data_IF_682112852190
#
_entry.id   IF_682112852190
#
_cell.length_a   1.000
_cell.length_b   1.000
_cell.length_c   1.000
_cell.angle_alpha   90.00
_cell.angle_beta   90.00
_cell.angle_gamma   90.00
#
_symmetry.space_group_name_H-M   'P 1'
#
loop_
_entity.id
_entity.type
_entity.pdbx_description
1 polymer ?
#
# COMPACT_ATOMS: atom_id res chain seq x y z
N UNK A 1 -9.76 -15.83 4.58
CA UNK A 1 -8.63 -14.61 4.92
C UNK A 1 -7.62 -14.98 5.50
N UNK A 2 -6.38 -15.23 5.15
CA UNK A 2 -5.47 -15.47 5.75
C UNK A 2 -4.50 -14.26 6.56
N UNK A 3 -3.95 -14.38 7.72
CA UNK A 3 -3.70 -13.34 8.56
C UNK A 3 -1.93 -13.41 8.54
N UNK A 4 -1.05 -12.66 8.61
CA UNK A 4 0.36 -12.52 9.21
C UNK A 4 0.52 -11.05 10.33
N UNK A 5 1.34 -11.64 10.72
CA UNK A 5 2.10 -10.88 11.72
C UNK A 5 2.77 -9.97 10.85
N UNK A 6 2.36 -8.09 11.28
CA UNK A 6 3.18 -6.92 10.86
C UNK A 6 4.80 -6.96 11.50
N UNK A 7 5.61 -7.53 10.83
CA UNK A 7 7.19 -7.61 10.92
C UNK A 7 7.13 -8.81 12.33
N UNK A 8 7.54 -8.01 13.16
CA UNK A 8 8.04 -8.66 14.15
C UNK A 8 6.88 -8.42 15.36
N UNK A 9 6.28 -7.53 15.12
CA UNK A 9 5.36 -6.96 16.25
C UNK A 9 4.05 -8.50 16.44
N UNK A 10 3.13 -8.14 17.15
CA UNK A 10 2.09 -9.02 17.57
C UNK A 10 0.71 -8.29 17.05
N UNK A 11 1.08 -7.51 16.36
CA UNK A 11 -0.55 -7.00 15.03
C UNK A 11 -0.86 -8.38 14.12
N UNK A 12 -1.55 -8.93 14.04
CA UNK A 12 -1.91 -9.39 12.80
C UNK A 12 -2.62 -9.03 11.90
N UNK A 13 -2.27 -9.02 10.63
CA UNK A 13 -3.06 -8.07 9.33
C UNK A 13 -3.28 -9.06 8.51
N UNK A 14 -4.84 -9.06 7.70
CA UNK A 14 -5.15 -9.61 6.79
C UNK A 14 -4.20 -9.26 5.36
N UNK A 15 -3.52 -10.54 4.95
CA UNK A 15 -3.01 -10.80 3.68
C UNK A 15 -3.49 -9.18 2.67
N UNK A 16 -4.67 -9.45 2.61
CA UNK A 16 -5.11 -8.27 1.59
C UNK A 16 -5.95 -7.09 2.26
N UNK A 17 -5.51 -5.89 1.79
CA UNK A 17 -5.95 -4.68 2.73
C UNK A 17 -6.64 -4.16 2.08
N UNK A 18 -7.57 -2.61 2.34
CA UNK A 18 -8.06 -1.92 1.45
C UNK A 18 -7.83 -0.07 1.65
N UNK A 19 -7.36 0.09 0.71
CA UNK A 19 -7.13 1.45 0.74
C UNK A 19 -8.03 2.91 -0.14
N UNK A 20 -7.83 3.53 0.09
CA UNK A 20 -8.88 4.82 -0.14
C UNK A 20 -8.74 5.91 -1.16
N UNK A 21 -7.00 5.53 -1.93
CA UNK A 21 -6.54 6.46 -2.38
C UNK A 21 -7.55 6.28 -3.73
N UNK A 22 -7.57 7.93 -4.60
CA UNK A 22 -8.33 8.18 -5.94
C UNK A 22 -9.96 7.89 -5.51
N UNK A 23 -10.46 7.03 -4.82
CA UNK A 23 -11.70 6.63 -4.87
C UNK A 23 -12.56 7.53 -3.63
N UNK A 24 -12.73 6.89 -2.43
CA UNK A 24 -13.62 7.54 -1.17
C UNK A 24 -13.03 9.00 -1.17
N UNK A 25 -14.15 9.94 -1.40
CA UNK A 25 -14.46 11.10 -1.05
C UNK A 25 -13.76 11.70 -2.67
N UNK A 26 -13.56 11.21 -3.62
CA UNK A 26 -13.03 11.71 -5.08
C UNK A 26 -13.97 11.27 -6.29
N UNK A 27 -13.56 10.07 -6.78
CA UNK A 27 -14.23 9.63 -7.85
C UNK A 27 -15.64 8.25 -7.97
N UNK A 28 -15.55 7.94 -6.33
CA UNK A 28 -17.12 6.89 -6.15
C UNK A 28 -17.71 7.31 -4.84
N UNK A 29 -19.26 7.30 -5.36
CA UNK A 29 -20.56 7.57 -4.17
C UNK A 29 -20.05 6.95 -2.90
N UNK A 30 -19.85 7.87 -2.11
CA UNK A 30 -19.90 7.45 -0.50
C UNK A 30 -20.61 6.18 -0.19
N UNK A 31 -22.25 5.75 -0.71
CA UNK A 31 -22.72 4.31 -1.03
C UNK A 31 -21.77 3.40 -1.52
N UNK A 32 -21.04 3.42 -2.37
CA UNK A 32 -20.12 2.53 -3.10
C UNK A 32 -18.87 2.31 -2.34
N UNK A 33 -18.53 3.30 -1.87
CA UNK A 33 -17.53 3.26 -0.49
C UNK A 33 -17.81 2.35 0.90
N UNK A 34 -19.09 2.12 1.05
CA UNK A 34 -19.84 1.84 2.48
C UNK A 34 -20.01 -0.17 1.64
N UNK A 35 -20.50 0.02 0.54
CA UNK A 35 -20.59 -1.35 -0.03
C UNK A 35 -19.13 -2.21 -0.01
N UNK A 36 -18.26 -1.37 -0.34
CA UNK A 36 -17.24 -2.19 -0.57
C UNK A 36 -16.33 -1.79 0.86
N UNK A 37 -16.14 -1.69 2.07
CA UNK A 37 -15.96 -1.44 2.92
C UNK A 37 -16.79 -2.66 3.81
N UNK A 38 -17.94 -2.96 3.67
CA UNK A 38 -18.51 -3.81 4.32
C UNK A 38 -18.33 -4.89 3.19
N UNK A 39 -17.82 -5.34 2.65
CA UNK A 39 -17.41 -6.41 1.52
C UNK A 39 -16.43 -6.70 2.16
N UNK A 40 -15.25 -6.24 2.37
CA UNK A 40 -13.93 -6.48 2.72
C UNK A 40 -13.81 -6.61 4.49
N UNK A 41 -14.51 -5.85 5.13
CA UNK A 41 -14.67 -6.36 6.37
C UNK A 41 -15.51 -7.86 6.77
N UNK A 42 -16.85 -8.29 6.03
CA UNK A 42 -17.31 -9.18 5.53
C UNK A 42 -16.11 -10.58 5.41
N UNK A 43 -15.24 -9.90 4.28
CA UNK A 43 -14.29 -11.09 3.65
C UNK A 43 -13.09 -11.12 4.52
N UNK A 44 -13.48 -10.54 5.72
CA UNK A 44 -11.87 -11.03 6.88
C UNK A 44 -10.78 -10.04 6.61
N UNK A 45 -10.80 -8.46 5.61
CA UNK A 45 -10.62 -7.75 6.04
C UNK A 45 -10.21 -6.91 7.03
N UNK A 46 -9.48 -6.80 7.88
CA UNK A 46 -8.84 -6.57 9.03
C UNK A 46 -8.71 -4.93 9.32
N UNK A 47 -7.68 -4.65 8.05
CA UNK A 47 -6.39 -3.29 7.85
C UNK A 47 -7.38 -2.32 6.91
N UNK A 48 -7.89 -1.17 6.75
CA UNK A 48 -8.38 -0.22 6.21
C UNK A 48 -7.03 0.94 5.99
N UNK A 49 -6.34 1.37 4.64
CA UNK A 49 -5.48 2.58 4.94
C UNK A 49 -6.35 4.11 4.19
N UNK A 50 -5.91 5.09 4.46
CA UNK A 50 -6.13 6.48 4.09
C UNK A 50 -4.83 7.70 4.60
N UNK A 51 -5.10 8.79 4.24
CA UNK A 51 -4.20 9.76 4.12
C UNK A 51 -4.99 10.78 4.44
N UNK A 52 -4.26 11.99 5.27
CA UNK A 52 -5.03 13.28 5.40
C UNK A 52 -4.58 14.46 3.86
N UNK A 53 -4.00 13.68 2.77
CA UNK A 53 -3.86 14.28 1.37
C UNK A 53 -4.92 13.58 0.14
N UNK A 54 -5.69 12.32 0.66
CA UNK A 54 -6.67 11.49 0.24
C UNK A 54 -7.63 12.73 -0.01
N UNK A 55 -8.41 13.29 -1.19
CA UNK A 55 -9.02 14.02 -1.79
C UNK A 55 -8.81 15.14 -0.36
N UNK A 56 -7.99 16.05 -0.09
CA UNK A 56 -8.02 16.77 0.89
C UNK A 56 -8.80 16.48 2.14
N UNK A 57 -8.38 15.51 2.58
CA UNK A 57 -9.24 14.98 3.83
C UNK A 57 -10.45 14.39 3.70
N UNK A 58 -11.04 14.59 2.72
CA UNK A 58 -12.76 13.90 2.80
C UNK A 58 -12.78 12.63 2.57
N UNK A 59 -11.63 11.88 2.31
CA UNK A 59 -11.50 10.27 2.04
C UNK A 59 -11.55 9.91 3.65
N UNK A 60 -10.70 10.81 4.47
CA UNK A 60 -10.65 10.24 5.82
C UNK A 60 -12.12 10.40 6.56
N UNK A 61 -13.10 11.64 6.12
CA UNK A 61 -13.93 11.96 6.92
C UNK A 61 -15.40 10.71 6.06
N UNK A 62 -14.84 10.62 4.83
CA UNK A 62 -16.33 9.20 4.43
C UNK A 62 -15.82 7.90 4.84
N UNK A 63 -14.64 7.47 5.14
CA UNK A 63 -13.96 6.41 5.83
C UNK A 63 -14.83 6.11 7.48
N UNK A 64 -14.43 7.60 7.84
CA UNK A 64 -14.88 7.64 9.69
C UNK A 64 -16.21 7.78 9.35
N UNK A 65 -17.50 8.35 8.68
CA UNK A 65 -18.47 8.10 8.87
C UNK A 65 -18.76 6.66 8.72
N UNK A 66 -18.44 5.69 7.70
CA UNK A 66 -19.19 4.70 7.77
C UNK A 66 -18.72 3.90 8.90
N UNK A 67 -17.58 4.07 9.13
CA UNK A 67 -16.79 3.21 10.80
C UNK A 67 -17.76 2.86 11.64
N UNK A 68 -18.32 4.63 12.07
CA UNK A 68 -19.33 4.96 12.61
C UNK A 68 -20.85 4.07 12.59
N UNK A 69 -20.94 4.22 11.46
CA UNK A 69 -22.43 4.09 11.15
C UNK A 69 -22.63 2.29 11.28
N UNK A 70 -21.42 1.39 10.98
CA UNK A 70 -21.69 0.11 11.04
C UNK A 70 -21.15 -0.29 12.33
N UNK A 71 -20.77 0.56 13.12
CA UNK A 71 -20.48 -0.03 14.53
C UNK A 71 -20.21 -1.29 15.17
N UNK A 72 -18.77 -1.31 13.98
CA UNK A 72 -18.22 -2.71 13.92
C UNK A 72 -17.40 -2.44 15.28
N UNK A 73 -16.98 -3.13 16.31
CA UNK A 73 -16.42 -3.21 17.25
C UNK A 73 -14.71 -3.03 17.06
N UNK A 74 -14.41 -1.98 17.45
CA UNK A 74 -12.95 -1.54 17.41
C UNK A 74 -11.90 -2.29 17.34
N UNK A 75 -11.94 -3.34 18.44
CA UNK A 75 -10.71 -4.28 18.40
C UNK A 75 -10.44 -5.22 16.96
N UNK A 76 -11.60 -5.18 16.37
CA UNK A 76 -11.86 -6.13 15.23
C UNK A 76 -10.63 -6.08 13.57
N UNK A 77 -10.60 -4.44 13.76
CA UNK A 77 -10.57 -3.89 12.60
C UNK A 77 -9.19 -3.02 12.92
N UNK A 78 -8.73 -2.46 11.80
CA UNK A 78 -7.52 -1.47 11.95
C UNK A 78 -7.52 -0.03 11.05
N UNK A 79 -6.77 0.64 11.26
CA UNK A 79 -6.78 2.15 10.31
C UNK A 79 -5.81 2.92 10.48
N UNK A 80 -5.25 3.21 9.08
CA UNK A 80 -3.87 3.76 9.07
C UNK A 80 -4.20 5.53 8.90
N UNK A 81 -3.58 6.47 9.03
CA UNK A 81 -3.46 8.09 8.24
C UNK A 81 -2.05 7.69 7.94
N UNK A 82 -1.64 8.61 7.41
CA UNK A 82 -0.28 9.55 6.82
C UNK A 82 -0.05 10.61 6.96
N UNK A 83 0.56 10.99 7.19
CA UNK A 83 1.15 13.06 7.33
C UNK A 83 2.37 13.08 6.52
N UNK A 84 1.93 14.13 5.69
CA UNK A 84 3.03 15.18 4.90
C UNK A 84 2.31 16.32 4.17
N UNK A 85 1.68 16.03 3.47
CA UNK A 85 0.56 17.18 3.28
C UNK A 85 -0.72 17.49 3.10
N UNK A 86 -0.78 18.13 3.88
CA UNK A 86 -1.83 18.71 5.18
C UNK A 86 -2.42 19.61 4.81
N UNK A 87 -2.07 20.58 3.61
CA UNK A 87 -2.35 22.19 2.87
C UNK A 87 -1.08 22.98 2.54
N UNK A 88 -1.63 23.98 2.02
CA UNK A 88 -0.74 24.80 1.18
C UNK A 88 0.25 25.76 2.36
N UNK A 89 -0.05 25.80 3.29
CA UNK A 89 0.41 26.57 4.57
C UNK A 89 1.88 26.06 4.92
N UNK A 90 2.92 26.32 4.81
CA UNK A 90 4.01 26.39 5.75
C UNK A 90 4.10 25.40 6.83
N UNK A 91 3.30 25.52 7.72
CA UNK A 91 3.15 24.60 8.86
C UNK A 91 1.82 23.12 8.51
N UNK A 92 1.76 22.96 7.43
CA UNK A 92 0.84 22.32 7.06
C UNK A 92 1.38 21.01 6.43
N UNK A 93 3.07 21.26 5.81
CA UNK A 93 3.41 20.56 5.16
C UNK A 93 5.16 19.55 5.79
N UNK A 94 5.08 18.04 5.80
CA UNK A 94 6.48 17.78 6.22
C UNK A 94 6.29 17.03 7.46
N UNK A 95 7.58 17.18 7.95
CA UNK A 95 7.77 15.83 8.97
C UNK A 95 8.01 16.31 10.76
N UNK A 96 8.23 17.84 10.52
CA UNK A 96 8.41 18.20 11.55
C UNK A 96 7.55 18.17 12.59
N UNK A 97 7.30 18.37 13.86
CA UNK A 97 6.99 17.87 15.00
C UNK A 97 5.26 18.17 15.52
N UNK A 98 5.36 20.21 14.96
CA UNK A 98 4.10 20.34 15.05
C UNK A 98 3.16 19.86 13.74
N UNK A 99 3.55 19.50 12.67
CA UNK A 99 2.76 19.28 11.34
C UNK A 99 2.26 17.78 12.18
N UNK A 100 3.21 16.54 12.55
CA UNK A 100 3.21 15.34 12.58
C UNK A 100 1.92 15.42 14.07
N UNK A 101 2.23 16.34 14.85
CA UNK A 101 1.34 16.33 15.53
C UNK A 101 -0.62 16.81 15.52
N UNK A 102 -0.60 17.63 15.07
CA UNK A 102 -1.92 18.10 14.45
C UNK A 102 -2.31 17.72 13.46
N UNK A 103 -1.72 16.79 12.67
CA UNK A 103 -1.97 15.91 11.48
C UNK A 103 -2.64 14.46 12.08
N UNK A 104 -1.90 14.24 12.79
CA UNK A 104 -2.57 12.81 13.72
C UNK A 104 -3.68 13.58 14.16
N UNK A 105 -3.98 14.69 15.22
CA UNK A 105 -5.19 14.95 15.63
C UNK A 105 -6.57 15.27 14.66
N UNK A 106 -5.75 16.10 13.59
CA UNK A 106 -6.67 16.09 12.65
C UNK A 106 -7.18 14.49 11.62
N UNK A 107 -6.13 14.15 12.01
CA UNK A 107 -6.86 12.87 10.97
C UNK A 107 -8.09 11.57 11.66
N UNK A 108 -8.01 11.58 13.81
CA UNK A 108 -8.27 10.95 14.28
C UNK A 108 -10.02 11.34 14.34
N UNK A 109 -9.77 12.78 14.54
CA UNK A 109 -11.37 13.88 13.97
C UNK A 109 -11.58 13.42 12.95
N UNK A 110 -10.97 13.60 11.88
CA UNK A 110 -11.94 12.74 10.31
C UNK A 110 -12.35 11.57 10.55
N UNK A 111 -11.45 10.71 10.61
CA UNK A 111 -12.09 9.48 10.85
C UNK A 111 -12.90 8.85 12.54
N UNK A 112 -13.05 9.77 13.34
CA UNK A 112 -13.94 9.69 14.54
C UNK A 112 -13.29 8.30 15.20
N UNK A 113 -12.25 8.16 15.69
CA UNK A 113 -11.77 7.51 16.24
C UNK A 113 -10.65 7.98 17.34
N UNK A 114 -10.72 7.25 18.23
CA UNK A 114 -9.64 7.50 19.85
C UNK A 114 -8.41 7.61 19.26
N UNK A 115 -7.70 6.42 18.36
CA UNK A 115 -6.01 6.40 18.25
C UNK A 115 -6.02 5.38 16.96
N UNK A 116 -5.27 5.75 16.22
CA UNK A 116 -4.75 4.75 14.81
C UNK A 116 -4.20 3.81 15.14
N UNK A 117 -4.06 2.77 14.38
CA UNK A 117 -3.52 1.58 14.88
C UNK A 117 -1.98 1.44 14.14
N UNK A 118 -2.08 2.06 12.75
CA UNK A 118 -0.95 2.55 12.40
C UNK A 118 -0.83 3.71 11.50
N UNK A 119 0.27 4.50 11.76
CA UNK A 119 0.90 5.90 11.63
C UNK A 119 1.50 6.14 10.75
N UNK A 120 1.67 6.67 9.26
CA UNK A 120 2.80 6.70 8.90
C UNK A 120 3.17 8.24 8.33
N UNK A 121 4.61 8.01 8.24
CA UNK A 121 5.28 9.33 7.40
C UNK A 121 5.29 9.07 6.24
N UNK A 122 3.73 9.82 5.41
CA UNK A 122 3.91 9.60 3.88
C UNK A 122 5.24 9.75 2.72
N UNK A 123 6.57 10.82 3.23
CA UNK A 123 7.50 10.53 2.39
C UNK A 123 9.05 11.15 3.26
N UNK A 124 9.79 10.74 3.24
CA UNK A 124 10.80 11.27 3.64
C UNK A 124 10.92 13.15 3.54
N UNK A 125 11.27 13.57 4.58
CA UNK A 125 11.57 14.72 4.79
C UNK A 125 12.81 15.20 4.61
N UNK A 126 13.36 15.65 3.73
CA UNK A 126 15.07 16.03 4.22
C UNK A 126 15.41 17.34 4.72
N UNK A 127 13.89 17.94 4.93
CA UNK A 127 14.66 19.40 5.57
C UNK A 127 14.38 19.40 7.32
N UNK A 128 13.06 17.75 7.53
CA UNK A 128 13.24 17.79 9.16
C UNK A 128 14.20 16.94 9.56
N UNK A 129 15.18 17.30 11.01
CA UNK A 129 15.96 16.13 11.24
C UNK A 129 14.82 15.07 11.65
N UNK A 130 15.69 13.79 11.23
CA UNK A 130 14.96 12.73 11.13
C UNK A 130 14.70 12.54 12.91
N UNK A 131 15.33 12.57 13.72
CA UNK A 131 15.33 12.55 15.42
C UNK A 131 13.81 13.42 15.33
N UNK A 132 13.88 14.39 15.50
CA UNK A 132 12.38 15.34 15.75
C UNK A 132 11.04 14.47 15.23
N UNK A 133 11.39 13.53 13.91
CA UNK A 133 10.12 12.80 13.55
C UNK A 133 9.87 11.71 14.31
N UNK A 134 11.12 11.07 14.67
CA UNK A 134 11.16 10.22 15.62
C UNK A 134 10.38 10.17 16.93
N UNK A 135 11.21 11.51 17.73
CA UNK A 135 10.43 11.90 18.88
C UNK A 135 8.79 12.17 18.51
N UNK A 136 8.89 13.32 17.39
CA UNK A 136 6.95 13.57 17.52
C UNK A 136 6.13 11.85 17.38
N UNK A 137 6.69 10.85 16.91
CA UNK A 137 5.87 9.47 16.75
C UNK A 137 6.24 8.78 17.88
N UNK A 138 6.99 8.91 18.59
CA UNK A 138 6.99 8.19 19.85
C UNK A 138 6.33 8.65 21.36
N UNK A 139 6.06 10.03 21.11
CA UNK A 139 4.92 11.15 21.91
C UNK A 139 3.45 10.80 21.01
N UNK A 140 3.51 10.46 19.99
CA UNK A 140 1.95 10.26 20.11
C UNK A 140 1.45 8.72 20.22
N UNK A 141 2.77 7.87 20.33
CA UNK A 141 2.73 6.33 20.72
C UNK A 141 2.10 6.68 22.15
N UNK A 142 3.26 7.38 22.91
CA UNK A 142 3.02 7.41 24.78
C UNK A 142 1.72 7.93 24.82
N UNK A 143 1.31 8.55 24.09
CA UNK A 143 -0.44 9.34 24.23
C UNK A 143 -1.40 8.32 23.77
N UNK A 144 -1.46 7.36 23.70
CA UNK A 144 -2.10 6.30 22.81
C UNK A 144 -3.05 7.20 21.75
N UNK A 145 -1.93 8.01 20.69
CA UNK A 145 -2.97 8.11 19.76
C UNK A 145 -2.84 7.31 18.75
N UNK A 146 -1.53 6.95 18.55
CA UNK A 146 -1.55 5.70 17.91
C UNK A 146 -0.68 4.60 18.13
N UNK A 147 -0.79 3.54 17.52
CA UNK A 147 -0.26 2.31 18.61
C UNK A 147 1.35 2.18 17.95
N UNK A 148 1.49 1.89 16.57
CA UNK A 148 2.12 1.64 15.62
C UNK A 148 2.87 2.69 14.42
N UNK A 149 3.66 3.18 14.51
CA UNK A 149 4.50 4.00 13.07
C UNK A 149 5.04 3.09 12.91
N UNK A 150 5.09 4.13 11.46
CA UNK A 150 5.90 3.48 10.08
C UNK A 150 5.86 4.67 9.02
N UNK A 151 6.49 4.04 8.19
CA UNK A 151 7.36 5.60 7.21
C UNK A 151 6.79 4.79 5.86
N UNK A 152 6.60 5.69 4.56
CA UNK A 152 6.15 5.48 3.66
C UNK A 152 7.38 6.03 2.41
N UNK A 153 7.70 5.03 1.72
CA UNK A 153 9.03 5.50 0.21
C UNK A 153 9.79 5.80 0.87
N UNK A 154 10.43 5.27 2.20
CA UNK A 154 11.87 5.48 2.73
C UNK A 154 12.78 4.77 2.25
N UNK A 155 14.28 5.42 1.64
CA UNK A 155 15.42 4.35 1.76
C UNK A 155 15.69 3.36 2.88
N UNK A 156 16.12 2.39 2.53
CA UNK A 156 16.93 1.52 3.80
C UNK A 156 17.68 2.40 4.53
N UNK A 157 18.42 3.26 4.26
CA UNK A 157 19.22 3.82 4.76
C UNK A 157 18.40 4.51 5.85
N UNK A 158 17.70 5.25 5.37
CA UNK A 158 16.36 6.40 5.92
C UNK A 158 15.82 5.68 7.74
N UNK A 159 15.49 4.75 7.10
CA UNK A 159 15.22 3.24 8.27
C UNK A 159 15.51 3.31 8.88
N UNK A 160 16.75 3.02 8.30
CA UNK A 160 18.45 2.29 9.52
C UNK A 160 18.46 3.63 10.56
N UNK A 161 18.53 5.20 9.81
CA UNK A 161 18.78 6.64 10.98
C UNK A 161 17.86 6.85 11.41
N UNK A 162 16.70 6.37 11.34
CA UNK A 162 15.45 6.13 12.11
C UNK A 162 15.77 5.09 13.43
N UNK A 163 15.95 3.93 13.35
CA UNK A 163 16.51 3.02 13.97
C UNK A 163 17.33 3.32 15.00
N UNK A 164 18.61 3.59 14.11
CA UNK A 164 19.82 4.72 15.27
C UNK A 164 19.41 5.20 15.82
N UNK A 165 18.50 6.53 15.71
CA UNK A 165 17.79 7.72 16.50
C UNK A 165 17.23 6.97 17.23
N UNK A 166 16.16 6.35 17.03
CA UNK A 166 15.71 4.88 18.41
C UNK A 166 16.57 4.67 19.81
N UNK A 167 17.59 4.15 18.84
CA UNK A 167 18.39 3.48 19.63
C UNK A 167 19.24 4.51 20.96
N UNK A 168 19.25 5.16 20.26
CA UNK A 168 20.69 6.26 20.86
C UNK A 168 19.44 6.79 22.58
N UNK A 169 18.26 7.35 21.63
CA UNK A 169 17.36 8.11 22.34
C UNK A 169 16.61 7.79 23.12
N UNK A 170 16.11 6.35 23.03
CA UNK A 170 15.50 5.68 23.87
C UNK A 170 13.97 6.01 23.08
N UNK A 171 14.16 5.99 21.93
CA UNK A 171 12.57 6.24 21.38
C UNK A 171 11.90 5.44 21.05
N UNK A 172 10.84 5.20 20.33
CA UNK A 172 10.34 4.21 19.49
C UNK A 172 10.72 4.04 18.26
N UNK A 173 11.75 3.29 17.25
CA UNK A 173 11.79 3.28 16.14
C UNK A 173 10.20 2.40 15.33
N UNK A 174 10.58 3.03 13.76
CA UNK A 174 9.24 2.49 12.87
C UNK A 174 9.48 1.00 13.22
N UNK A 175 8.02 -0.04 12.82
CA UNK A 175 7.97 -1.00 12.33
C UNK A 175 7.66 -1.51 11.59
N UNK A 176 7.13 -1.07 10.76
CA UNK A 176 6.49 -0.82 9.39
C UNK A 176 6.47 -0.45 7.96
N UNK A 177 7.41 -0.50 6.86
CA UNK A 177 7.42 0.54 5.89
C UNK A 177 6.11 0.40 5.01
N UNK A 178 5.70 1.39 4.00
CA UNK A 178 4.45 1.15 3.18
C UNK A 178 4.64 1.51 1.92
N UNK A 179 5.82 0.23 0.96
CA UNK A 179 6.70 0.55 -0.46
C UNK A 179 5.39 0.14 -1.43
N UNK A 180 5.79 1.27 -2.56
CA UNK A 180 5.12 0.38 -4.03
C UNK A 180 5.99 -0.90 -4.09
N UNK A 181 5.04 -2.11 -4.40
CA UNK A 181 5.28 -3.44 -5.08
C UNK A 181 4.78 -3.96 -5.87
N UNK A 182 5.07 -4.53 -6.98
CA UNK A 182 4.50 -5.23 -8.14
C UNK A 182 5.29 -5.43 -8.82
N UNK A 183 4.47 -6.21 -10.30
CA UNK A 183 5.65 -6.84 -11.36
C UNK A 183 6.62 -5.46 -12.17
N UNK A 184 6.79 -4.32 -11.83
CA UNK A 184 7.32 -3.54 -12.79
C UNK A 184 8.00 -2.76 -11.36
N UNK A 185 7.98 -3.13 -10.40
CA UNK A 185 8.82 -2.12 -9.21
C UNK A 185 8.92 -3.46 -8.25
N UNK A 186 10.41 -3.48 -8.08
CA UNK A 186 10.88 -4.85 -7.16
C UNK A 186 11.99 -4.29 -6.60
N UNK A 187 13.16 -3.76 -7.05
CA UNK A 187 14.10 -3.70 -6.82
C UNK A 187 14.25 -2.65 -5.12
N UNK A 188 13.40 -2.14 -4.75
CA UNK A 188 13.31 -1.43 -3.24
C UNK A 188 12.72 -2.92 -2.24
N UNK A 189 11.99 -3.08 -2.25
CA UNK A 189 11.07 -4.22 -1.74
C UNK A 189 12.33 -5.59 -1.65
N UNK A 190 12.58 -6.26 -3.12
CA UNK A 190 12.98 -7.27 -2.90
C UNK A 190 14.77 -7.07 -2.40
N UNK A 191 15.05 -5.90 -3.18
CA UNK A 191 16.88 -5.94 -2.55
C UNK A 191 17.13 -4.97 -1.65
N UNK A 192 16.62 -3.66 -1.53
CA UNK A 192 17.13 -2.58 -0.52
C UNK A 192 16.76 -3.16 0.60
N UNK A 193 15.65 -3.34 1.20
CA UNK A 193 15.03 -3.86 1.99
C UNK A 193 15.39 -5.25 2.54
N UNK A 194 15.94 -6.04 1.88
CA UNK A 194 16.36 -7.37 2.53
C UNK A 194 16.77 -7.83 3.50
N UNK A 195 17.60 -6.90 4.49
CA UNK A 195 18.32 -7.06 5.62
C UNK A 195 17.14 -6.94 6.52
N UNK A 196 16.60 -5.43 6.20
CA UNK A 196 15.84 -4.90 7.08
C UNK A 196 14.63 -5.62 7.87
N UNK A 197 13.98 -6.90 7.03
CA UNK A 197 13.06 -7.66 7.46
C UNK A 197 13.22 -8.63 8.08
N UNK A 198 14.81 -8.80 8.80
CA UNK A 198 15.26 -9.77 9.44
C UNK A 198 15.88 -9.08 10.80
N UNK A 199 16.35 -8.29 10.34
CA UNK A 199 17.72 -7.41 11.37
C UNK A 199 16.91 -6.36 12.03
N UNK A 200 15.86 -5.71 11.46
CA UNK A 200 14.82 -4.50 12.21
C UNK A 200 13.05 -5.18 12.23
N UNK A 201 12.82 -6.11 11.99
CA UNK A 201 11.67 -6.52 12.13
C UNK A 201 10.48 -6.21 11.21
N UNK A 202 11.30 -5.47 9.66
CA UNK A 202 10.50 -4.76 9.69
C UNK A 202 9.22 -5.44 8.99
N UNK A 203 7.60 -5.03 9.29
CA UNK A 203 6.28 -5.38 8.47
C UNK A 203 6.29 -4.72 6.98
N UNK A 204 5.30 -4.78 6.19
CA UNK A 204 5.24 -4.20 5.08
C UNK A 204 3.93 -3.82 4.50
N UNK A 205 3.23 -2.87 4.48
CA UNK A 205 1.93 -2.91 3.70
C UNK A 205 2.48 -2.47 2.39
N UNK A 206 2.59 -3.23 1.34
CA UNK A 206 2.44 -2.86 -0.08
C UNK A 206 1.58 -2.45 -0.54
N UNK A 207 1.93 -0.89 -1.58
CA UNK A 207 0.90 -0.31 -2.28
C UNK A 207 0.93 -0.39 -3.60
N UNK A 208 -0.10 -0.24 -4.70
CA UNK A 208 -0.55 -0.51 -5.93
C UNK A 208 0.33 -2.07 -6.64
N UNK A 209 -0.43 -2.76 -5.76
CA UNK A 209 0.20 -3.85 -6.11
C UNK A 209 -0.56 -4.52 -7.71
N UNK A 210 -1.29 -3.87 -8.10
CA UNK A 210 -1.93 -3.84 -9.89
C UNK A 210 -1.16 -2.91 -10.49
N UNK A 211 -0.27 -2.07 -10.55
CA UNK A 211 0.53 -0.53 -11.12
C UNK A 211 -0.90 0.26 -11.44
N UNK A 212 -1.81 0.54 -10.65
CA UNK A 212 -2.73 1.78 -10.11
C UNK A 212 -3.63 1.37 -11.45
N UNK A 213 -3.66 -0.09 -12.05
CA UNK A 213 -4.37 -0.82 -13.13
C UNK A 213 -3.73 -1.16 -14.23
N UNK A 214 -2.84 -0.55 -14.60
CA UNK A 214 -1.73 -0.72 -15.50
C UNK A 214 -1.60 -2.53 -15.57
N UNK A 215 -1.55 -3.35 -14.91
CA UNK A 215 -1.64 -4.98 -14.95
C UNK A 215 -2.40 -5.55 -15.29
N UNK A 216 -3.99 -4.87 -15.21
CA UNK A 216 -4.86 -5.75 -15.42
C UNK A 216 -5.69 -5.08 -17.29
N UNK A 217 -5.45 -4.12 -17.53
CA UNK A 217 -5.56 -4.01 -18.62
C UNK A 217 -6.34 -2.45 -18.72
N UNK A 218 -6.62 -2.22 -17.85
CA UNK A 218 -6.90 -0.50 -17.71
C UNK A 218 -6.96 0.26 -18.74
N UNK A 219 -5.80 0.51 -19.31
CA UNK A 219 -4.99 1.71 -19.91
C UNK A 219 -4.87 0.51 -21.57
N UNK A 220 -5.10 -0.38 -21.48
CA UNK A 220 -5.19 -1.35 -23.15
C UNK A 220 -6.41 -2.53 -22.90
N UNK A 221 -7.09 -2.16 -24.10
CA UNK A 221 -8.27 -3.34 -24.91
C UNK A 221 -7.48 -4.29 -25.47
N UNK A 222 -7.63 -5.15 -25.80
CA UNK A 222 -7.88 -6.23 -26.65
C UNK A 222 -8.65 -5.70 -28.09
N UNK A 223 -7.95 -5.70 -28.95
CA UNK A 223 -8.66 -5.42 -30.49
C UNK A 223 -8.55 -5.93 -31.43
N UNK A 224 -8.67 -7.54 -32.44
CA UNK A 224 -8.72 -7.73 -33.54
C UNK A 224 -6.80 -8.95 -33.08
N UNK A 225 -7.00 -8.92 -32.16
CA UNK A 225 -6.00 -9.50 -32.12
C UNK A 225 -4.48 -9.14 -30.86
N UNK A 226 -4.86 -7.86 -31.17
CA UNK A 226 -3.84 -6.69 -30.60
C UNK A 226 -3.77 -5.73 -29.27
N UNK A 227 -3.18 -5.66 -28.69
CA UNK A 227 -3.50 -4.70 -27.18
C UNK A 227 -3.04 -3.13 -27.58
N UNK A 228 -4.43 -2.26 -27.69
CA UNK A 228 -4.41 -0.99 -27.90
C UNK A 228 -4.71 0.12 -26.66
N UNK A 229 -4.60 1.34 -26.91
CA UNK A 229 -4.77 1.83 -25.76
C UNK A 229 -5.67 1.87 -25.37
N UNK A 230 -6.41 2.28 -24.51
CA UNK A 230 -7.99 2.48 -24.22
C UNK A 230 -8.52 3.99 -24.13
N UNK A 231 -9.34 4.16 -23.84
CA UNK A 231 -10.29 5.16 -23.27
C UNK A 231 -9.53 6.17 -22.53
N UNK A 232 -9.43 4.94 -20.89
CA UNK A 232 -9.07 5.17 -19.87
C UNK A 232 -7.14 5.56 -20.15
N UNK A 233 -6.69 4.51 -21.25
CA UNK A 233 -5.20 4.73 -21.60
C UNK A 233 -5.19 6.31 -21.75
N UNK A 234 -5.85 6.32 -22.88
CA UNK A 234 -5.46 7.87 -23.22
C UNK A 234 -5.85 9.04 -22.22
N UNK A 235 -6.43 9.19 -21.75
CA UNK A 235 -6.89 10.15 -20.49
C UNK A 235 -5.55 9.83 -19.86
N UNK A 236 -5.05 9.26 -19.07
CA UNK A 236 -3.80 8.72 -18.13
C UNK A 236 -2.48 9.32 -19.06
N UNK A 237 -2.34 8.74 -20.54
CA UNK A 237 -1.47 9.42 -21.43
C UNK A 237 -1.47 10.85 -21.56
N UNK A 238 -2.42 11.53 -21.74
CA UNK A 238 -2.72 12.70 -21.48
C UNK A 238 -2.40 13.34 -20.15
N UNK A 239 -2.52 13.09 -19.06
CA UNK A 239 -2.71 13.79 -17.66
C UNK A 239 -0.73 13.17 -17.16
N UNK A 240 -0.21 12.05 -17.53
CA UNK A 240 1.06 11.75 -17.16
C UNK A 240 2.33 11.80 -18.12
N UNK A 241 1.89 11.93 -19.10
CA UNK A 241 2.82 12.30 -20.65
C UNK A 241 3.36 10.59 -20.87
N UNK A 242 3.14 10.04 -21.90
CA UNK A 242 3.82 8.37 -22.22
C UNK A 242 5.58 8.97 -21.86
N UNK A 243 5.78 8.16 -20.19
CA UNK A 243 6.97 7.28 -20.40
C UNK A 243 7.59 7.13 -21.55
N UNK A 244 8.99 7.21 -21.94
CA UNK A 244 9.56 6.01 -22.75
C UNK A 244 9.50 4.74 -22.96
N UNK A 245 8.87 3.81 -23.84
CA UNK A 245 8.94 2.74 -23.54
C UNK A 245 8.02 2.10 -23.19
N UNK A 246 6.71 2.91 -23.15
CA UNK A 246 5.48 2.59 -23.11
C UNK A 246 5.01 0.97 -23.62
N UNK A 247 5.26 1.19 -25.04
CA UNK A 247 4.76 0.21 -25.77
C UNK A 247 5.71 -1.30 -25.46
N UNK A 248 6.67 -1.07 -25.05
CA UNK A 248 7.28 -2.63 -24.21
C UNK A 248 6.48 -3.06 -23.43
N UNK A 249 5.80 -2.15 -22.53
CA UNK A 249 4.95 -2.44 -21.36
C UNK A 249 3.45 -2.74 -21.79
N UNK A 250 2.79 -2.35 -22.37
CA UNK A 250 1.52 -2.99 -23.33
C UNK A 250 2.29 -4.40 -23.56
N UNK A 251 2.94 -4.73 -24.40
CA UNK A 251 3.45 -6.08 -24.57
C UNK A 251 3.76 -7.12 -23.81
N UNK A 252 4.03 -6.82 -22.57
CA UNK A 252 4.35 -7.43 -21.35
C UNK A 252 2.77 -7.78 -20.85
N UNK A 253 2.18 -6.40 -20.43
CA UNK A 253 0.80 -7.15 -19.92
C UNK A 253 0.00 -7.80 -20.91
N UNK A 254 0.00 -7.76 -22.33
CA UNK A 254 -0.49 -8.43 -22.91
C UNK A 254 0.18 -10.18 -22.78
N UNK A 255 1.08 -10.44 -22.64
CA UNK A 255 2.00 -11.54 -22.49
C UNK A 255 1.59 -12.55 -20.97
N UNK A 256 1.37 -11.16 -19.99
CA UNK A 256 0.89 -11.77 -18.77
C UNK A 256 -0.53 -11.97 -18.53
N UNK A 257 -1.56 -11.24 -19.30
CA UNK A 257 -2.82 -11.60 -19.58
C UNK A 257 -3.02 -12.78 -20.19
N UNK A 258 -2.33 -13.17 -21.17
CA UNK A 258 -2.75 -14.63 -21.92
C UNK A 258 -2.02 -15.68 -20.76
N UNK A 259 -1.08 -15.23 -20.22
CA UNK A 259 -0.75 -16.52 -18.90
C UNK A 259 -1.95 -16.62 -18.24
N UNK A 260 -2.48 -15.32 -17.38
CA UNK A 260 -3.05 -15.40 -16.99
C UNK A 260 -4.37 -16.22 -17.37
N UNK A 261 -5.08 -16.34 -18.71
CA UNK A 261 -5.93 -17.15 -19.09
C UNK A 261 -5.48 -18.07 -19.12
N UNK A 262 -4.39 -18.89 -19.92
CA UNK A 262 -3.96 -20.26 -19.45
C UNK A 262 -4.20 -20.58 -18.44
N UNK A 263 -3.34 -19.80 -16.96
CA UNK A 263 -4.54 -20.62 -15.40
C UNK A 263 -5.81 -20.33 -15.20
N UNK A 264 -6.28 -20.44 -15.81
CA UNK A 264 -8.04 -19.84 -15.53
C UNK A 264 -7.98 -18.71 -14.80
N UNK A 265 -7.11 -17.57 -14.64
CA UNK A 265 -7.76 -16.43 -13.55
C UNK A 265 -7.47 -15.39 -14.35
N UNK A 266 -7.73 -14.34 -13.68
CA UNK A 266 -8.07 -13.17 -14.18
C UNK A 266 -6.53 -12.21 -13.62
N UNK A 267 -5.78 -11.40 -14.54
CA UNK A 267 -4.71 -10.93 -14.58
C UNK A 267 -4.58 -10.13 -13.25
N UNK A 268 -5.75 -9.82 -12.68
CA UNK A 268 -5.50 -8.95 -11.28
C UNK A 268 -5.07 -9.74 -10.11
N UNK A 269 -5.81 -11.03 -10.21
CA UNK A 269 -6.07 -12.42 -9.41
C UNK A 269 -3.69 -12.67 -9.80
N UNK A 270 -3.85 -13.37 -10.89
CA UNK A 270 -2.65 -13.70 -10.70
C UNK A 270 -0.89 -12.52 -9.98
N UNK A 271 -1.20 -11.32 -10.64
CA UNK A 271 -0.63 -10.11 -10.02
C UNK A 271 -0.42 -10.27 -8.69
N UNK A 272 -1.86 -10.55 -7.84
CA UNK A 272 -1.92 -10.39 -6.54
C UNK A 272 -1.39 -11.59 -6.05
N UNK A 273 -1.63 -12.63 -6.32
CA UNK A 273 -1.33 -13.67 -5.55
C UNK A 273 0.16 -13.97 -6.18
N UNK A 274 0.74 -12.99 -6.79
CA UNK A 274 2.57 -13.53 -7.28
C UNK A 274 2.71 -12.17 -5.68
N UNK A 275 2.49 -10.85 -5.90
CA UNK A 275 2.70 -10.29 -4.69
C UNK A 275 2.39 -10.93 -3.21
N UNK A 276 1.57 -11.57 -3.01
CA UNK A 276 1.46 -12.47 -1.88
C UNK A 276 2.08 -13.92 -1.34
N UNK A 277 2.26 -13.92 -2.86
CA UNK A 277 4.01 -15.65 -3.12
C UNK A 277 4.85 -14.82 -1.77
N UNK A 278 5.74 -13.52 -1.95
CA UNK A 278 6.75 -13.03 -0.98
C UNK A 278 6.54 -12.96 0.56
N UNK A 279 6.49 -13.67 1.31
CA UNK A 279 6.58 -14.00 2.71
C UNK A 279 6.96 -12.86 3.16
N UNK A 280 7.48 -11.92 2.63
CA UNK A 280 7.78 -10.12 3.67
C UNK A 280 6.67 -9.79 3.15
N UNK A 281 5.81 -9.61 2.44
CA UNK A 281 4.36 -8.92 2.79
C UNK A 281 3.66 -9.37 3.40
N UNK A 282 3.67 -8.17 4.48
CA UNK A 282 2.55 -8.54 5.90
C UNK A 282 1.06 -8.73 4.81
N UNK A 283 0.60 -6.91 4.18
CA UNK A 283 -0.29 -7.08 3.13
C UNK A 283 -0.22 -6.16 2.42
N UNK A 284 -1.22 -6.58 1.10
CA UNK A 284 -1.41 -5.98 -0.46
C UNK A 284 -2.37 -4.65 0.10
N UNK A 285 -2.67 -3.69 -0.22
CA UNK A 285 -3.37 -2.65 -0.31
C UNK A 285 -4.02 -2.65 -1.02
N UNK A 286 -5.30 -3.26 -1.36
CA UNK A 286 -6.02 -3.22 -3.20
C UNK A 286 -6.77 -1.36 -3.09
N UNK A 287 -6.90 -1.38 -4.07
CA UNK A 287 -7.63 -0.09 -4.41
C UNK A 287 -8.67 -0.87 -5.34
N UNK A 288 -10.16 -0.27 -5.05
CA UNK A 288 -11.71 -0.83 -5.97
C UNK A 288 -12.31 0.13 -5.80
N UNK A 289 -13.03 0.14 -7.02
CA UNK A 289 -14.24 1.58 -7.62
C UNK A 289 -15.30 0.57 -7.45
N UNK A 290 -15.42 -0.76 -7.70
CA UNK A 290 -16.96 -1.32 -7.31
C UNK A 290 -16.64 -2.57 -6.54
N UNK A 291 -17.32 -3.15 -6.40
CA UNK A 291 -17.61 -4.31 -5.51
C UNK A 291 -17.25 -5.86 -6.21
N UNK A 292 -17.42 -5.96 -7.57
CA UNK A 292 -17.00 -6.83 -8.36
C UNK A 292 -15.68 -7.10 -8.47
N UNK A 293 -14.87 -6.31 -8.52
CA UNK A 293 -13.66 -5.96 -8.46
C UNK A 293 -12.52 -6.43 -7.66
N UNK A 294 -13.31 -6.02 -6.41
CA UNK A 294 -13.16 -6.17 -4.75
C UNK A 294 -12.78 -7.43 -4.94
N UNK A 295 -14.69 -8.47 -4.58
CA UNK A 295 -15.02 -9.75 -4.90
C UNK A 295 -14.09 -10.74 -5.93
N UNK A 296 -13.23 -10.19 -6.78
CA UNK A 296 -12.68 -11.21 -7.90
C UNK A 296 -11.32 -11.04 -6.92
N UNK A 297 -10.87 -9.96 -6.32
CA UNK A 297 -9.56 -9.82 -5.85
C UNK A 297 -8.95 -10.62 -4.29
N UNK A 298 -10.33 -10.50 -4.10
CA UNK A 298 -10.33 -11.50 -2.76
C UNK A 298 -10.01 -12.96 -2.97
N UNK A 299 -10.18 -13.31 -4.29
CA UNK A 299 -9.64 -14.63 -4.36
C UNK A 299 -7.93 -15.30 -5.03
N UNK A 300 -7.68 -14.06 -4.78
CA UNK A 300 -6.18 -14.08 -5.35
C UNK A 300 -5.27 -14.88 -4.44
N UNK A 301 -5.90 -14.66 -2.75
CA UNK A 301 -4.91 -15.95 -1.64
C UNK A 301 -5.29 -17.13 -2.16
N UNK A 302 -6.36 -17.84 -2.51
CA UNK A 302 -6.11 -19.02 -3.02
C UNK A 302 -5.53 -19.15 -4.24
N UNK A 303 -5.45 -18.65 -4.92
CA UNK A 303 -4.54 -18.60 -6.41
C UNK A 303 -3.02 -18.52 -6.51
N UNK A 304 -2.56 -18.34 -5.05
CA UNK A 304 -0.76 -18.38 -4.40
C UNK A 304 -0.20 -19.91 -5.06
N UNK A 305 -0.85 -21.37 -4.96
CA UNK A 305 -0.85 -22.28 -5.24
C UNK A 305 -0.42 -22.40 -6.69
N UNK A 306 -1.01 -21.51 -7.46
CA UNK A 306 -0.95 -21.53 -8.60
C UNK A 306 0.91 -21.18 -9.20
N UNK A 307 1.00 -20.62 -8.48
CA UNK A 307 2.30 -19.97 -8.49
C UNK A 307 3.46 -20.89 -8.33
N UNK A 308 3.63 -21.69 -9.05
CA UNK A 308 4.51 -23.08 -9.58
C UNK A 308 6.32 -22.47 -10.04
N UNK A 309 7.43 -23.12 -9.80
CA UNK A 309 8.63 -22.48 -10.54
C UNK A 309 7.97 -22.22 -11.80
N UNK A 310 7.81 -22.99 -12.55
CA UNK A 310 7.41 -22.87 -14.13
C UNK A 310 6.91 -21.88 -14.41
N UNK A 311 5.80 -21.11 -13.42
CA UNK A 311 4.64 -20.35 -13.86
C UNK A 311 5.64 -18.99 -13.58
N UNK A 312 6.54 -18.97 -12.39
CA UNK A 312 7.11 -17.91 -12.23
C UNK A 312 8.32 -17.56 -12.87
N UNK A 313 9.22 -18.51 -13.34
CA UNK A 313 9.90 -17.99 -14.90
C UNK A 313 9.35 -17.59 -15.58
N UNK A 314 8.00 -18.25 -16.10
CA UNK A 314 7.50 -17.61 -17.34
C UNK A 314 7.09 -15.97 -17.43
N UNK A 315 6.76 -15.79 -15.63
CA UNK A 315 6.49 -14.51 -15.36
C UNK A 315 7.30 -13.47 -15.08
N UNK A 316 8.85 -14.21 -14.95
CA UNK A 316 10.53 -13.81 -15.21
C UNK A 316 10.75 -13.47 -16.82
N UNK A 317 10.36 -14.22 -17.57
CA UNK A 317 10.24 -14.24 -18.90
C UNK A 317 9.41 -12.99 -19.43
N UNK A 318 8.92 -12.62 -19.22
CA UNK A 318 7.88 -11.93 -19.68
C UNK A 318 8.13 -10.26 -19.06
N UNK A 319 8.09 -10.55 -18.03
CA UNK A 319 8.94 -8.90 -16.94
C UNK A 319 9.86 -8.59 -17.14
N UNK A 320 11.03 -9.22 -17.13
CA UNK A 320 12.65 -8.94 -16.75
C UNK A 320 12.91 -7.94 -15.61
N UNK A 321 12.12 -8.24 -14.76
CA UNK A 321 12.09 -6.84 -13.78
C UNK A 321 12.96 -7.98 -12.88
N UNK A 322 13.14 -8.59 -12.80
CA UNK A 322 14.19 -9.50 -11.23
C UNK A 322 14.98 -8.48 -10.72
N UNK A 323 15.19 -8.31 -9.51
CA UNK A 323 16.03 -7.55 -9.20
C UNK A 323 17.55 -8.33 -8.63
N UNK A 324 18.61 -7.34 -9.52
CA UNK A 324 20.11 -8.28 -8.84
C UNK A 324 20.02 -8.36 -7.79
N UNK A 325 19.45 -9.91 -6.54
CA UNK A 325 20.69 -9.77 -4.87
C UNK A 325 21.40 -9.58 -4.87
N UNK A 326 21.54 -8.66 -3.62
CA UNK A 326 23.21 -8.83 -2.85
C UNK A 326 23.99 -9.37 -3.05
N UNK A 327 24.89 -9.79 -3.26
CA UNK A 327 25.95 -10.66 -3.33
C UNK A 327 26.60 -11.19 -2.12
N UNK A 328 26.63 -12.36 -1.41
CA UNK A 328 26.75 -13.34 -0.42
C UNK A 328 28.31 -13.48 -0.59
N UNK A 329 29.24 -13.10 0.10
CA UNK A 329 30.61 -13.57 0.13
C UNK A 329 30.69 -15.10 0.65
N UNK A 330 29.71 -15.51 0.88
CA UNK A 330 29.50 -16.98 1.95
C UNK A 330 30.31 -18.02 0.88
#
# INVERSE_FOLDING_TARGET
MNYRYLGQTGLPLSELSLGSWRTFGESIPEKTADELMTLAYESGINFFDNAEVYAAGASELVMGRILKAKGWRRDTWCVSSKVFWGGCEPTRKGLFRKHVIEACHQALERLQVDYLDLYFCHRPDLNTPIVETVAAMTDLVRQGKILYWGTSEWTARDIALAHAAAARDKLVAPVMEQPQYNLFARERFEVDYSRLYKEAGLGTTVWSPLSRGELVGHYFEEKDGAFVVSKAGERWLKDAGLPPGYEVRVQKVAQFASLARDLEITPARLALAWVLKNSNVTTAILGASNTNHLKENLKAIDDVVLLTEDVLEKIESIFQTSPTPEETFR
#
